data_IF_408866501448
#
_entry.id   IF_408866501448
#
_cell.length_a   1.000
_cell.length_b   1.000
_cell.length_c   1.000
_cell.angle_alpha   90.00
_cell.angle_beta   90.00
_cell.angle_gamma   90.00
#
_symmetry.space_group_name_H-M   'P 1'
#
loop_
_entity.id
_entity.type
_entity.pdbx_description
1 polymer ?
#
# COMPACT_ATOMS: atom_id res chain seq x y z
N UNK A 1 63.53 -26.15 -37.46
CA UNK A 1 62.22 -24.41 -36.81
C UNK A 1 61.09 -24.79 -36.80
N UNK A 2 60.06 -25.61 -38.15
CA UNK A 2 59.13 -26.45 -38.06
C UNK A 2 58.60 -26.90 -36.81
N UNK A 3 59.18 -28.34 -36.46
CA UNK A 3 58.68 -29.06 -35.53
C UNK A 3 58.75 -28.33 -33.67
N UNK A 4 59.00 -27.55 -33.76
CA UNK A 4 58.77 -26.70 -32.32
C UNK A 4 57.47 -25.54 -32.23
N UNK A 5 57.53 -25.22 -33.61
CA UNK A 5 55.82 -24.42 -34.22
C UNK A 5 54.73 -25.20 -33.68
N UNK A 6 55.05 -26.61 -34.36
CA UNK A 6 54.00 -27.41 -34.50
C UNK A 6 53.80 -28.00 -32.66
N UNK A 7 54.75 -28.21 -32.53
CA UNK A 7 54.45 -28.74 -30.82
C UNK A 7 53.86 -27.45 -30.00
N UNK A 8 54.22 -26.17 -30.41
CA UNK A 8 53.80 -25.05 -29.82
C UNK A 8 52.21 -24.88 -29.54
N UNK A 9 51.57 -25.05 -31.38
CA UNK A 9 49.97 -25.25 -31.95
C UNK A 9 49.34 -26.39 -31.35
N UNK A 10 50.25 -27.49 -31.11
CA UNK A 10 49.41 -28.41 -30.46
C UNK A 10 48.98 -28.06 -28.79
N UNK A 11 49.86 -27.68 -27.95
CA UNK A 11 49.96 -27.50 -26.50
C UNK A 11 48.88 -26.07 -26.34
N UNK A 12 48.78 -25.13 -27.47
CA UNK A 12 47.71 -23.83 -27.25
C UNK A 12 46.29 -24.92 -27.83
N UNK A 13 46.01 -25.50 -28.71
CA UNK A 13 45.13 -26.14 -28.89
C UNK A 13 44.35 -26.99 -28.01
N UNK A 14 45.09 -27.63 -27.18
CA UNK A 14 44.97 -29.32 -26.01
C UNK A 14 44.38 -27.69 -24.76
N UNK A 15 44.99 -26.92 -24.39
CA UNK A 15 44.96 -25.82 -23.70
C UNK A 15 43.43 -25.02 -23.42
N UNK A 16 43.22 -24.52 -24.93
CA UNK A 16 42.06 -24.03 -25.73
C UNK A 16 40.66 -25.05 -25.29
N UNK A 17 40.75 -25.79 -25.61
CA UNK A 17 39.84 -26.98 -25.59
C UNK A 17 39.61 -27.21 -24.23
N UNK A 18 40.20 -27.26 -22.96
CA UNK A 18 40.38 -27.49 -21.89
C UNK A 18 39.68 -26.63 -21.41
N UNK A 19 39.79 -25.31 -21.62
CA UNK A 19 39.12 -24.45 -21.67
C UNK A 19 37.57 -24.14 -22.34
N UNK A 20 37.29 -24.37 -23.11
CA UNK A 20 36.10 -24.77 -23.93
C UNK A 20 35.17 -26.06 -23.15
N UNK A 21 35.80 -26.83 -22.59
CA UNK A 21 35.07 -27.72 -21.81
C UNK A 21 34.41 -27.34 -20.42
N UNK A 22 35.47 -26.90 -19.84
CA UNK A 22 35.43 -25.78 -18.67
C UNK A 22 34.24 -24.66 -19.00
N UNK A 23 34.08 -24.20 -20.24
CA UNK A 23 33.04 -23.21 -20.09
C UNK A 23 31.98 -23.96 -20.51
N UNK A 24 31.85 -24.86 -20.98
CA UNK A 24 30.35 -25.62 -21.40
C UNK A 24 30.09 -26.02 -19.95
N UNK A 25 31.09 -26.62 -19.22
CA UNK A 25 30.62 -27.15 -17.79
C UNK A 25 29.83 -26.52 -16.94
N UNK A 26 30.21 -25.06 -16.80
CA UNK A 26 29.42 -23.96 -16.12
C UNK A 26 28.37 -23.54 -16.87
N UNK A 27 27.61 -23.49 -18.35
CA UNK A 27 27.00 -23.14 -19.40
C UNK A 27 26.02 -24.17 -19.09
N UNK A 28 26.42 -25.33 -18.91
CA UNK A 28 25.35 -26.65 -18.26
C UNK A 28 25.18 -26.40 -16.74
N UNK A 29 25.88 -26.04 -15.98
CA UNK A 29 25.60 -25.93 -15.09
C UNK A 29 24.93 -24.70 -14.37
N UNK A 30 24.62 -23.42 -14.89
CA UNK A 30 24.21 -22.31 -15.59
C UNK A 30 22.36 -22.83 -16.12
N UNK A 31 22.33 -23.65 -17.48
CA UNK A 31 20.82 -23.80 -17.43
C UNK A 31 20.22 -25.12 -16.57
N UNK A 32 21.15 -26.06 -16.09
CA UNK A 32 20.40 -26.67 -14.71
C UNK A 32 19.67 -25.91 -13.54
N UNK A 33 20.25 -25.28 -13.59
CA UNK A 33 19.89 -23.77 -12.18
C UNK A 33 18.80 -23.53 -13.14
N UNK A 34 18.46 -22.95 -14.29
CA UNK A 34 17.51 -22.14 -14.69
C UNK A 34 16.81 -22.47 -15.15
N UNK A 35 16.63 -23.75 -15.77
CA UNK A 35 15.91 -24.97 -15.98
C UNK A 35 14.66 -25.65 -14.81
N UNK A 36 15.71 -26.24 -14.47
CA UNK A 36 15.18 -27.58 -13.85
C UNK A 36 15.08 -27.32 -11.69
N UNK A 37 16.02 -25.88 -11.23
CA UNK A 37 15.62 -25.54 -10.52
C UNK A 37 15.10 -24.56 -10.32
N UNK A 38 14.46 -24.22 -11.28
CA UNK A 38 13.70 -22.49 -11.51
C UNK A 38 12.31 -22.81 -10.11
N UNK A 39 11.65 -23.55 -10.61
CA UNK A 39 10.43 -23.61 -9.85
C UNK A 39 10.44 -23.67 -8.28
N UNK A 40 11.63 -24.87 -8.17
CA UNK A 40 11.95 -25.16 -6.58
C UNK A 40 12.75 -23.42 -5.56
N UNK A 41 13.83 -23.04 -6.87
CA UNK A 41 14.03 -21.39 -6.27
C UNK A 41 12.88 -20.27 -6.16
N UNK A 42 12.37 -20.70 -6.80
CA UNK A 42 10.97 -19.51 -6.73
C UNK A 42 9.63 -19.83 -5.56
N UNK A 43 9.85 -21.28 -5.77
CA UNK A 43 8.93 -21.58 -4.01
C UNK A 43 9.63 -20.94 -2.35
N UNK A 44 10.77 -21.11 -3.03
CA UNK A 44 11.67 -21.24 -1.60
C UNK A 44 12.12 -19.43 -1.75
N UNK A 45 11.85 -18.81 -2.61
CA UNK A 45 11.60 -17.43 -2.28
C UNK A 45 10.52 -17.05 -2.26
N UNK A 46 10.30 -17.11 -0.69
CA UNK A 46 8.79 -16.99 -0.29
C UNK A 46 7.92 -15.91 -1.00
N UNK A 47 6.29 -15.91 -1.08
CA UNK A 47 5.72 -14.55 -1.68
C UNK A 47 5.53 -14.03 -0.43
N UNK A 48 6.40 -13.78 0.43
CA UNK A 48 6.76 -12.34 1.46
C UNK A 48 6.99 -11.27 0.62
N UNK A 49 7.63 -11.26 -0.60
CA UNK A 49 7.93 -10.06 -1.43
C UNK A 49 6.23 -9.68 -1.99
N UNK A 50 5.31 -10.65 -2.00
CA UNK A 50 3.89 -10.70 -2.90
C UNK A 50 2.99 -9.93 -1.89
N UNK A 51 3.00 -9.60 -0.41
CA UNK A 51 2.28 -8.97 0.56
C UNK A 51 3.12 -7.83 1.43
N UNK A 52 2.20 -6.88 1.05
CA UNK A 52 2.62 -5.75 2.09
C UNK A 52 1.62 -5.39 3.29
N UNK A 53 1.94 -4.44 3.87
CA UNK A 53 0.61 -4.38 4.97
C UNK A 53 1.00 -2.94 5.18
N UNK A 54 -0.60 -2.49 5.26
CA UNK A 54 -1.23 -1.00 6.36
C UNK A 54 -1.55 -1.22 7.61
N UNK A 55 -0.58 -0.45 7.92
CA UNK A 55 -1.37 -0.21 9.73
C UNK A 55 -2.43 0.66 10.01
N UNK A 56 -3.44 -0.15 9.89
CA UNK A 56 -4.70 0.31 10.68
C UNK A 56 -5.33 1.02 11.63
N UNK A 57 -5.67 2.33 11.60
CA UNK A 57 -5.53 2.91 13.19
C UNK A 57 -7.02 2.40 13.49
N UNK A 58 -7.02 1.73 15.20
CA UNK A 58 -8.18 0.89 15.50
C UNK A 58 -9.07 2.56 16.10
N UNK A 59 -10.00 1.69 16.52
CA UNK A 59 -11.40 2.68 16.94
C UNK A 59 -10.97 2.95 18.41
N UNK A 60 -10.70 4.44 18.49
CA UNK A 60 -10.27 5.06 19.84
C UNK A 60 -11.53 4.44 20.97
N UNK A 61 -11.08 4.81 21.96
CA UNK A 61 -12.23 4.44 23.05
C UNK A 61 -13.24 5.78 23.51
N UNK A 62 -14.84 5.73 23.43
CA UNK A 62 -15.68 6.56 23.44
C UNK A 62 -15.56 7.56 25.01
N UNK A 63 -15.37 8.63 25.39
CA UNK A 63 -15.65 9.32 26.16
C UNK A 63 -17.19 9.81 26.68
N UNK A 64 -17.64 9.11 27.48
CA UNK A 64 -19.27 9.01 27.77
C UNK A 64 -19.22 9.78 29.47
N UNK A 65 -20.32 10.99 29.43
CA UNK A 65 -20.65 11.62 31.02
C UNK A 65 -21.46 10.39 31.93
N UNK A 66 -21.20 10.58 33.24
CA UNK A 66 -21.95 9.48 34.17
C UNK A 66 -23.35 8.95 33.91
N UNK A 67 -24.06 9.79 33.12
CA UNK A 67 -24.93 9.57 32.04
C UNK A 67 -25.21 8.66 30.92
N UNK A 68 -23.92 8.10 30.47
CA UNK A 68 -23.67 7.61 29.35
C UNK A 68 -23.64 7.99 28.59
N UNK A 69 -23.94 9.43 28.19
CA UNK A 69 -24.31 10.46 27.28
C UNK A 69 -23.24 10.45 26.55
N UNK A 70 -22.64 10.30 25.21
CA UNK A 70 -21.47 10.37 24.47
C UNK A 70 -21.35 11.77 24.61
N UNK A 71 -19.82 12.27 25.34
CA UNK A 71 -19.17 13.43 25.01
C UNK A 71 -18.11 13.75 23.48
N UNK A 72 -17.63 12.03 23.21
CA UNK A 72 -16.50 12.42 22.18
C UNK A 72 -16.64 10.46 21.88
N UNK A 73 -16.86 10.90 20.46
CA UNK A 73 -16.90 9.23 19.96
C UNK A 73 -16.22 9.48 18.23
N UNK A 74 -15.79 7.96 17.82
CA UNK A 74 -15.16 8.14 16.57
C UNK A 74 -16.14 7.65 15.67
N UNK A 75 -16.11 8.34 14.69
CA UNK A 75 -16.88 8.40 13.57
C UNK A 75 -16.10 7.61 12.14
N UNK A 76 -16.82 6.90 11.61
CA UNK A 76 -16.75 5.84 10.74
C UNK A 76 -16.64 7.24 9.30
N UNK A 77 -15.14 6.76 8.65
CA UNK A 77 -15.28 7.85 7.26
C UNK A 77 -14.58 6.92 6.51
N UNK A 78 -14.14 7.50 5.23
CA UNK A 78 -12.81 6.69 4.47
C UNK A 78 -11.90 7.85 3.66
N UNK A 79 -10.50 7.58 3.66
CA UNK A 79 -9.89 8.29 3.14
C UNK A 79 -10.29 7.26 1.83
N UNK A 80 -9.47 8.63 0.42
CA UNK A 80 -10.00 8.67 -0.59
C UNK A 80 -8.24 8.78 -1.28
N UNK A 81 -7.50 7.57 -1.78
CA UNK A 81 -5.93 7.70 -2.46
C UNK A 81 -6.50 7.54 -3.93
N UNK A 82 -5.49 8.02 -4.44
CA UNK A 82 -5.72 8.30 -6.24
C UNK A 82 -4.28 7.75 -6.47
N UNK A 83 -3.86 7.01 -7.64
CA UNK A 83 -3.25 6.53 -8.51
C UNK A 83 -3.12 6.92 -9.49
N UNK A 84 -2.78 8.35 -10.47
CA UNK A 84 -3.29 8.63 -11.55
C UNK A 84 -2.28 7.61 -12.85
N UNK A 85 -1.48 6.82 -12.30
CA UNK A 85 -0.77 5.98 -13.32
C UNK A 85 -1.20 4.92 -13.60
N UNK A 86 -2.12 4.11 -12.39
CA UNK A 86 -2.92 2.96 -12.92
C UNK A 86 -4.53 3.39 -13.43
N UNK A 87 -4.40 4.84 -13.77
CA UNK A 87 -5.91 4.97 -13.74
C UNK A 87 -5.85 4.55 -15.28
N UNK A 88 -6.93 4.04 -16.12
CA UNK A 88 -7.11 3.73 -17.31
C UNK A 88 -6.83 4.99 -18.18
N UNK A 89 -5.29 4.65 -18.68
CA UNK A 89 -5.40 6.23 -19.73
C UNK A 89 -5.91 7.27 -20.88
N UNK A 90 -6.89 6.52 -21.40
CA UNK A 90 -7.92 7.04 -22.40
C UNK A 90 -9.32 7.58 -21.31
N UNK A 91 -9.22 7.59 -19.74
CA UNK A 91 -10.57 8.44 -19.21
C UNK A 91 -10.01 8.73 -17.91
N UNK A 92 -8.59 8.87 -17.42
CA UNK A 92 -8.08 9.03 -16.65
C UNK A 92 -8.62 10.39 -16.27
N UNK A 93 -8.55 11.97 -16.98
CA UNK A 93 -8.87 12.94 -16.85
C UNK A 93 -10.43 13.08 -16.45
N UNK A 94 -11.48 12.48 -17.05
CA UNK A 94 -13.13 12.22 -16.58
C UNK A 94 -13.00 11.38 -15.24
N UNK A 95 -12.44 10.17 -15.13
CA UNK A 95 -13.14 9.97 -13.29
C UNK A 95 -11.88 10.61 -12.49
N UNK A 96 -11.00 11.64 -13.01
CA UNK A 96 -10.65 12.18 -11.91
C UNK A 96 -11.74 13.52 -11.32
N UNK A 97 -12.14 14.03 -12.99
CA UNK A 97 -13.04 14.96 -12.95
C UNK A 97 -14.27 14.62 -11.63
N UNK A 98 -14.91 13.83 -12.07
CA UNK A 98 -16.10 12.59 -11.54
C UNK A 98 -16.21 12.83 -10.26
N UNK A 99 -14.21 12.45 -9.72
CA UNK A 99 -14.11 12.21 -7.86
C UNK A 99 -14.07 13.68 -7.48
N UNK A 100 -13.45 14.53 -8.64
CA UNK A 100 -13.12 16.16 -8.24
C UNK A 100 -14.41 16.79 -7.63
N UNK A 101 -16.17 16.59 -8.26
CA UNK A 101 -17.13 16.69 -8.07
C UNK A 101 -17.89 16.42 -6.65
N UNK A 102 -17.65 14.71 -6.38
CA UNK A 102 -18.35 14.17 -5.84
C UNK A 102 -17.37 14.54 -4.26
N UNK A 103 -15.77 14.61 -4.39
CA UNK A 103 -15.16 15.52 -2.97
C UNK A 103 -15.25 17.10 -2.78
N UNK A 104 -15.71 16.91 -3.99
CA UNK A 104 -15.51 19.04 -3.51
C UNK A 104 -14.10 20.01 -3.84
N UNK A 105 -12.98 18.96 -4.71
CA UNK A 105 -11.69 19.72 -4.82
C UNK A 105 -11.63 20.80 -6.03
N UNK A 106 -10.66 21.31 -5.66
CA UNK A 106 -10.72 22.28 -6.96
C UNK A 106 -9.96 22.19 -8.04
N UNK A 107 -10.24 22.48 -9.35
CA UNK A 107 -9.88 21.86 -10.85
C UNK A 107 -8.17 22.11 -10.60
N UNK A 108 -7.55 23.26 -10.19
CA UNK A 108 -5.73 23.06 -9.66
C UNK A 108 -5.22 21.93 -9.06
N UNK A 109 -6.12 21.38 -7.46
CA UNK A 109 -5.99 19.86 -7.29
C UNK A 109 -5.76 18.56 -7.47
N UNK A 110 -6.89 18.67 -8.97
CA UNK A 110 -7.07 17.66 -9.96
C UNK A 110 -5.85 17.67 -10.72
N UNK A 111 -5.02 18.56 -11.30
CA UNK A 111 -4.56 18.74 -12.27
C UNK A 111 -3.16 18.31 -11.56
N UNK A 112 -2.84 19.11 -10.12
CA UNK A 112 -1.68 18.18 -9.32
C UNK A 112 -1.90 16.82 -9.27
N UNK A 113 -3.12 16.06 -9.33
CA UNK A 113 -3.20 14.79 -9.11
C UNK A 113 -2.70 13.70 -10.58
N UNK A 114 -3.33 14.56 -11.29
CA UNK A 114 -3.63 14.09 -12.46
C UNK A 114 -1.53 14.17 -13.26
N UNK A 115 -0.72 15.01 -12.84
CA UNK A 115 0.48 14.96 -13.18
C UNK A 115 1.43 14.12 -12.11
N UNK A 116 1.12 13.28 -10.18
CA UNK A 116 1.39 12.60 -9.59
C UNK A 116 1.98 11.46 -10.41
N UNK A 117 2.92 10.92 -9.31
CA UNK A 117 3.46 9.18 -10.12
C UNK A 117 3.17 8.47 -9.27
N UNK A 118 2.74 8.47 -7.90
CA UNK A 118 2.34 7.85 -7.07
C UNK A 118 1.00 8.21 -6.21
N UNK A 119 0.31 7.40 -5.24
CA UNK A 119 -0.72 7.75 -4.77
C UNK A 119 -0.86 9.10 -4.30
N UNK A 120 -1.53 9.89 -4.69
CA UNK A 120 -1.65 11.35 -3.54
C UNK A 120 -3.05 11.20 -2.89
N UNK A 121 -3.14 11.38 -2.07
CA UNK A 121 -4.23 11.81 -0.88
C UNK A 121 -5.26 12.69 -1.29
N UNK A 122 -6.18 12.59 -1.84
CA UNK A 122 -7.49 13.33 -2.18
C UNK A 122 -8.35 13.88 -1.30
N UNK A 123 -8.51 13.02 -0.24
CA UNK A 123 -9.66 13.33 0.76
C UNK A 123 -9.15 12.28 2.13
N UNK A 124 -8.95 13.58 2.89
CA UNK A 124 -8.92 12.60 4.49
C UNK A 124 -9.99 12.33 5.17
N UNK A 125 -11.43 12.64 4.62
CA UNK A 125 -12.62 12.33 5.48
C UNK A 125 -13.25 12.42 4.31
N UNK A 126 -14.22 11.19 3.86
CA UNK A 126 -15.28 11.31 2.50
C UNK A 126 -16.51 10.31 4.05
N UNK A 127 -17.78 10.97 3.56
CA UNK A 127 -18.57 10.27 4.24
C UNK A 127 -19.49 9.25 3.97
N UNK A 128 -19.63 8.54 4.60
CA UNK A 128 -20.84 7.49 3.71
C UNK A 128 -21.43 7.48 2.58
N UNK A 129 -22.15 8.00 2.09
CA UNK A 129 -22.60 8.91 1.23
C UNK A 129 -21.74 9.20 -0.16
N UNK A 130 -20.81 9.89 -0.08
CA UNK A 130 -19.72 9.83 -1.09
C UNK A 130 -19.03 8.64 -1.28
N UNK A 131 -18.89 7.60 0.02
CA UNK A 131 -18.38 6.39 -0.56
C UNK A 131 -19.29 5.69 -1.57
N UNK A 132 -20.31 5.74 -1.57
CA UNK A 132 -20.97 5.02 -2.02
C UNK A 132 -21.59 5.34 -3.37
N UNK A 133 -21.14 6.60 -3.86
CA UNK A 133 -21.37 7.70 -4.98
C UNK A 133 -20.04 7.09 -5.78
N UNK A 134 -18.87 7.41 -5.04
CA UNK A 134 -17.78 6.38 -5.91
C UNK A 134 -17.42 4.73 -5.95
N UNK A 135 -18.19 4.11 -5.34
CA UNK A 135 -18.41 2.84 -5.32
C UNK A 135 -19.22 2.47 -6.83
N UNK A 136 -20.49 3.24 -6.79
CA UNK A 136 -21.09 3.48 -8.08
C UNK A 136 -20.43 3.45 -9.53
N UNK A 137 -18.95 4.68 -9.38
CA UNK A 137 -18.24 4.56 -10.73
C UNK A 137 -17.37 3.12 -11.23
N UNK A 138 -17.59 2.38 -10.29
CA UNK A 138 -16.94 0.89 -10.79
C UNK A 138 -15.74 1.08 -11.43
N UNK A 139 -14.87 2.13 -10.56
CA UNK A 139 -13.24 2.46 -11.30
C UNK A 139 -12.29 1.28 -10.45
N UNK A 140 -12.27 0.38 -11.99
CA UNK A 140 -11.39 -0.90 -10.96
C UNK A 140 -10.18 -0.57 -10.92
N UNK A 141 -9.13 0.44 -10.99
CA UNK A 141 -7.90 0.62 -10.81
C UNK A 141 -7.44 1.94 -11.08
N UNK A 142 -6.12 1.87 -9.73
CA UNK A 142 -5.68 3.42 -9.52
C UNK A 142 -6.81 4.00 -8.30
N UNK A 143 -8.09 3.66 -7.77
CA UNK A 143 -8.30 4.29 -6.63
C UNK A 143 -8.35 3.38 -5.43
N UNK A 144 -8.26 3.66 -4.37
CA UNK A 144 -8.46 3.17 -3.03
C UNK A 144 -9.26 3.58 -1.69
N UNK A 145 -9.86 3.30 -0.84
CA UNK A 145 -10.56 4.07 -0.36
C UNK A 145 -10.25 2.90 0.73
N UNK A 146 -9.60 3.78 1.85
CA UNK A 146 -9.23 3.37 3.04
C UNK A 146 -10.17 3.72 4.52
N UNK A 147 -10.81 2.49 5.14
CA UNK A 147 -11.65 2.85 6.19
C UNK A 147 -11.01 3.57 7.03
N UNK A 148 -11.17 4.79 7.69
CA UNK A 148 -10.31 5.37 9.02
C UNK A 148 -11.74 6.04 9.66
N UNK A 149 -11.27 6.60 10.60
CA UNK A 149 -12.16 7.25 11.78
C UNK A 149 -11.85 8.40 12.05
N UNK A 150 -12.78 9.55 12.75
CA UNK A 150 -12.59 11.03 12.60
C UNK A 150 -13.35 10.92 14.09
N UNK A 151 -12.59 12.12 14.45
CA UNK A 151 -13.28 11.86 16.22
C UNK A 151 -13.91 12.83 15.98
N UNK A 152 -15.50 12.65 16.60
CA UNK A 152 -16.07 13.65 16.63
C UNK A 152 -16.96 14.20 18.29
N UNK A 153 -17.10 15.49 18.32
CA UNK A 153 -17.29 15.64 20.04
C UNK A 153 -18.52 16.73 19.60
N UNK A 154 -19.94 15.76 19.96
CA UNK A 154 -21.17 16.25 20.17
C UNK A 154 -21.86 17.54 20.69
N UNK A 155 -21.20 17.82 21.54
CA UNK A 155 -21.35 18.71 22.97
C UNK A 155 -19.99 19.46 22.99
N UNK A 156 -18.88 19.67 21.55
CA UNK A 156 -17.48 20.87 22.03
C UNK A 156 -17.95 21.90 22.60
N UNK A 157 -18.97 22.83 22.59
CA UNK A 157 -18.71 24.13 22.67
C UNK A 157 -19.17 24.51 24.29
N UNK A 158 -19.68 23.02 25.20
CA UNK A 158 -19.84 23.18 26.45
C UNK A 158 -18.55 22.67 27.54
N UNK A 159 -17.94 22.05 26.64
CA UNK A 159 -16.74 20.90 27.33
C UNK A 159 -15.41 20.89 26.85
N UNK A 160 -15.43 21.56 25.78
CA UNK A 160 -14.40 21.13 25.01
C UNK A 160 -12.89 21.55 25.16
N UNK A 161 -12.73 22.62 26.12
CA UNK A 161 -11.75 22.71 27.04
C UNK A 161 -11.28 22.05 27.98
N UNK A 162 -12.17 20.86 28.44
CA UNK A 162 -11.99 19.46 29.68
C UNK A 162 -11.83 18.44 28.46
N UNK A 163 -12.42 18.27 27.72
CA UNK A 163 -12.70 17.28 27.29
C UNK A 163 -11.28 17.12 26.08
N UNK A 164 -10.99 18.15 25.86
CA UNK A 164 -9.65 18.57 24.75
C UNK A 164 -9.80 17.98 23.15
N UNK A 165 -8.89 17.72 22.77
CA UNK A 165 -8.93 17.33 21.08
C UNK A 165 -7.94 16.56 20.77
N UNK A 166 -7.70 15.90 19.06
CA UNK A 166 -6.82 14.98 19.08
C UNK A 166 -6.42 15.40 17.79
N UNK A 167 -5.23 15.44 17.50
CA UNK A 167 -4.08 15.11 16.64
C UNK A 167 -4.68 14.61 15.30
N UNK A 168 -3.75 15.12 14.26
CA UNK A 168 -4.13 14.06 13.01
C UNK A 168 -3.70 12.46 12.98
N UNK A 169 -2.92 12.46 13.76
CA UNK A 169 -2.05 10.91 14.13
C UNK A 169 -2.96 10.07 15.38
N UNK A 170 -4.36 10.88 15.18
CA UNK A 170 -5.30 10.28 16.19
C UNK A 170 -4.31 9.95 17.89
N UNK A 171 -3.66 11.13 18.18
CA UNK A 171 -3.00 11.15 20.08
C UNK A 171 -4.09 12.37 20.14
N UNK A 172 -3.87 12.25 21.63
CA UNK A 172 -4.38 13.44 22.39
C UNK A 172 -4.08 14.58 22.87
N UNK A 173 -3.71 15.74 22.40
CA UNK A 173 -3.30 16.50 23.17
C UNK A 173 -3.64 17.52 23.54
N UNK A 174 -5.14 18.13 24.31
CA UNK A 174 -5.57 18.44 25.43
C UNK A 174 -6.31 17.85 26.34
N UNK A 175 -6.60 18.08 27.20
CA UNK A 175 -7.81 17.50 28.25
C UNK A 175 -7.96 16.17 28.53
N UNK A 176 -9.26 15.46 29.03
CA UNK A 176 -9.04 14.28 29.34
C UNK A 176 -8.36 13.44 27.78
N UNK A 177 -8.58 13.84 26.73
CA UNK A 177 -8.07 13.35 25.68
C UNK A 177 -6.92 12.72 25.60
N UNK A 178 -6.15 14.20 26.27
CA UNK A 178 -4.48 13.98 26.34
C UNK A 178 -4.20 12.80 27.56
N UNK A 179 -4.84 13.40 28.72
CA UNK A 179 -4.95 12.14 30.33
C UNK A 179 -5.09 11.21 30.22
N UNK A 180 -6.37 10.61 29.47
CA UNK A 180 -6.35 9.10 28.92
C UNK A 180 -6.05 8.55 27.41
N UNK A 181 -5.03 9.45 27.14
CA UNK A 181 -4.27 9.03 25.89
C UNK A 181 -4.38 7.17 25.58
N UNK A 182 -3.33 6.79 26.59
CA UNK A 182 -3.10 5.34 26.55
C UNK A 182 -4.18 4.45 26.77
N UNK A 183 -5.60 4.65 27.41
CA UNK A 183 -6.72 3.96 27.52
C UNK A 183 -7.41 4.48 26.38
N UNK A 184 -7.59 5.25 25.89
CA UNK A 184 -8.49 5.84 24.82
C UNK A 184 -7.89 4.77 23.29
N UNK A 185 -6.61 4.83 23.26
CA UNK A 185 -5.92 4.29 22.19
C UNK A 185 -6.15 3.19 21.65
N UNK A 186 -7.09 2.53 20.30
CA UNK A 186 -7.31 2.01 19.76
C UNK A 186 -6.42 0.47 19.54
N UNK A 187 -6.13 -0.41 19.14
CA UNK A 187 -5.17 -1.46 18.90
C UNK A 187 -5.32 -1.16 17.60
N UNK A 188 -3.65 -1.29 16.80
CA UNK A 188 -3.41 -0.67 15.44
C UNK A 188 -3.71 -2.38 14.89
N UNK A 189 -4.27 -2.44 13.84
CA UNK A 189 -4.20 -3.16 13.03
C UNK A 189 -3.64 -3.46 12.24
N UNK A 190 -3.63 -4.37 11.68
CA UNK A 190 -2.56 -4.89 10.09
C UNK A 190 -3.91 -5.43 8.81
N UNK A 191 -3.36 -4.33 7.70
CA UNK A 191 -4.27 -4.94 6.69
C UNK A 191 -3.19 -5.43 5.42
N UNK A 192 -3.19 -6.72 5.55
CA UNK A 192 -2.42 -7.18 4.53
C UNK A 192 -2.60 -6.80 2.79
N UNK A 193 -1.76 -6.96 2.12
CA UNK A 193 -2.32 -6.62 0.30
C UNK A 193 -1.67 -7.39 -0.07
N UNK A 194 -1.95 -8.04 -1.67
CA UNK A 194 -1.18 -7.63 -2.51
C UNK A 194 -0.41 -7.01 -3.32
N UNK A 195 0.93 -7.31 -3.22
CA UNK A 195 1.74 -6.02 -3.63
C UNK A 195 1.41 -5.58 -5.47
N UNK A 196 0.82 -7.24 -6.00
CA UNK A 196 0.75 -7.16 -7.47
C UNK A 196 -0.96 -6.15 -7.94
N UNK A 197 -2.20 -7.36 -7.03
CA UNK A 197 -3.10 -6.52 -7.17
C UNK A 197 -3.75 -4.89 -6.22
N UNK A 198 -2.97 -5.30 -5.23
CA UNK A 198 -3.01 -3.76 -4.01
C UNK A 198 -4.30 -4.23 -3.40
N UNK A 199 -5.04 -5.25 -3.48
CA UNK A 199 -6.80 -5.70 -3.12
C UNK A 199 -6.07 -6.15 -1.84
N UNK A 200 -6.95 -5.64 -0.51
CA UNK A 200 -6.65 -6.27 0.57
C UNK A 200 -7.02 -7.36 0.94
N UNK A 201 -6.15 -8.64 1.23
CA UNK A 201 -6.54 -10.03 1.24
C UNK A 201 -7.52 -10.35 2.05
N UNK A 202 -8.53 -11.14 1.85
CA UNK A 202 -9.75 -11.49 2.92
C UNK A 202 -9.11 -12.62 3.95
N UNK A 203 -9.30 -12.83 5.09
CA UNK A 203 -9.02 -13.70 5.59
C UNK A 203 -9.63 -15.27 5.38
N UNK A 204 -8.58 -16.23 4.99
CA UNK A 204 -8.57 -17.50 4.69
C UNK A 204 -8.90 -17.35 2.88
N UNK A 205 -8.09 -16.10 2.19
CA UNK A 205 -7.77 -16.23 0.56
C UNK A 205 -6.43 -17.11 0.26
N UNK A 206 -6.22 -17.73 -0.47
CA UNK A 206 -4.76 -18.46 -0.35
C UNK A 206 -3.81 -17.64 -1.07
N UNK A 207 -2.85 -17.41 -0.49
CA UNK A 207 -1.58 -16.94 -1.50
C UNK A 207 -1.06 -17.85 -2.62
N UNK A 208 -1.60 -17.48 -3.69
CA UNK A 208 -1.12 -17.98 -4.92
C UNK A 208 0.02 -17.19 -5.20
#
# INVERSE_FOLDING_TARGET
MKNKEEIFIKRVTVIFLIFILLFVSIFLRLVFLQVVKRESLISELNPQFDFGYKVVEGKRGEILDCNNVPLALDQVTFQLDVNPIKLNSRDKEKIVKNLAKIVGISQKEVDSILKATQYEMVSASLSLEQKKEIDELEISDGVTLTQTYKRNYPLSNLLASVIGFVGVDNTGLSGVEYGFNSNLLGNKGRVFYNINTEKPMTPGEPSY
#
